data_IF_612344688639
#
_entry.id   IF_612344688639
#
_cell.length_a   1.000
_cell.length_b   1.000
_cell.length_c   1.000
_cell.angle_alpha   90.00
_cell.angle_beta   90.00
_cell.angle_gamma   90.00
#
_symmetry.space_group_name_H-M   'P 1'
#
loop_
_entity.id
_entity.type
_entity.pdbx_description
1 polymer ?
#
# COMPACT_ATOMS: atom_id res chain seq x y z
N UNK A 1 16.18 -13.68 2.63
CA UNK A 1 14.98 -13.26 2.47
C UNK A 1 13.35 -12.70 3.48
N UNK A 2 13.22 -12.06 3.78
CA UNK A 2 12.32 -11.44 5.26
C UNK A 2 10.54 -11.83 4.86
N UNK A 3 10.20 -11.47 3.54
CA UNK A 3 8.98 -11.29 2.90
C UNK A 3 9.12 -12.82 1.76
N UNK A 4 8.68 -14.03 1.89
CA UNK A 4 8.15 -15.07 1.17
C UNK A 4 6.53 -15.21 0.95
N UNK A 5 6.15 -15.86 0.33
CA UNK A 5 4.82 -15.76 0.08
C UNK A 5 4.21 -16.39 1.08
N UNK A 6 3.99 -16.74 1.96
CA UNK A 6 3.55 -17.74 3.00
C UNK A 6 3.31 -16.02 4.31
N UNK A 7 4.76 -15.32 4.25
CA UNK A 7 4.86 -14.14 4.98
C UNK A 7 3.40 -13.16 4.72
N UNK A 8 3.77 -12.86 3.59
CA UNK A 8 2.53 -11.82 2.88
C UNK A 8 1.31 -12.17 3.33
N UNK A 9 0.78 -13.49 2.90
CA UNK A 9 -0.57 -14.00 2.84
C UNK A 9 -0.83 -13.97 4.34
N UNK A 10 0.17 -14.14 5.27
CA UNK A 10 -0.44 -14.34 7.09
C UNK A 10 -0.21 -12.46 6.81
N UNK A 11 0.31 -11.77 6.60
CA UNK A 11 -0.16 -10.55 6.83
C UNK A 11 -1.52 -9.71 6.41
N UNK A 12 -1.73 -9.92 5.29
CA UNK A 12 -2.90 -9.81 4.74
C UNK A 12 -3.98 -10.52 4.70
N UNK A 13 -4.05 -11.53 5.56
CA UNK A 13 -5.37 -12.17 6.51
C UNK A 13 -5.77 -11.55 7.79
N UNK A 14 -4.58 -10.91 8.27
CA UNK A 14 -4.46 -10.05 9.53
C UNK A 14 -5.29 -8.46 9.71
N UNK A 15 -4.48 -8.16 8.13
CA UNK A 15 -4.55 -6.41 7.72
C UNK A 15 -5.13 -6.11 6.85
N UNK A 16 -5.84 -6.93 5.79
CA UNK A 16 -6.44 -7.01 4.97
C UNK A 16 -5.73 -7.03 3.49
N UNK A 17 -6.02 -7.07 2.87
CA UNK A 17 -5.75 -7.47 1.16
C UNK A 17 -4.69 -6.59 0.79
N UNK A 18 -3.71 -6.98 0.55
CA UNK A 18 -2.37 -5.64 -0.11
C UNK A 18 -1.67 -4.97 1.30
N UNK A 19 -2.35 -5.30 2.36
CA UNK A 19 -1.72 -4.32 3.72
C UNK A 19 -0.78 -5.16 4.48
N UNK A 20 0.20 -5.12 4.16
CA UNK A 20 1.68 -5.35 5.05
C UNK A 20 2.16 -5.22 6.33
N UNK A 21 1.40 -4.53 7.37
CA UNK A 21 1.46 -3.54 8.37
C UNK A 21 0.25 -3.50 8.88
N UNK A 22 0.39 -3.32 9.99
CA UNK A 22 -0.72 -2.96 11.36
C UNK A 22 -1.88 -1.63 10.73
N UNK A 23 -2.96 -2.03 10.94
CA UNK A 23 -4.10 -1.16 11.17
C UNK A 23 -4.68 -1.13 9.73
N UNK A 24 -3.95 -1.34 8.58
CA UNK A 24 -5.21 -1.71 7.72
C UNK A 24 -5.32 0.22 6.49
N UNK A 25 -6.71 -0.31 6.28
CA UNK A 25 -7.00 1.33 5.66
C UNK A 25 -7.53 2.34 6.64
N UNK A 26 -7.73 1.97 7.93
CA UNK A 26 -8.51 2.71 8.96
C UNK A 26 -6.90 3.70 9.46
N UNK A 27 -5.81 3.18 9.60
CA UNK A 27 -4.36 3.44 9.69
C UNK A 27 -4.22 4.79 9.02
N UNK A 28 -4.33 4.08 7.65
CA UNK A 28 -3.99 4.85 6.59
C UNK A 28 -5.09 6.40 6.44
N UNK A 29 -6.33 6.63 6.61
CA UNK A 29 -7.29 7.21 6.90
C UNK A 29 -6.83 8.19 8.03
N UNK A 30 -5.95 7.68 9.48
CA UNK A 30 -5.84 8.34 10.11
C UNK A 30 -4.40 8.90 9.86
N UNK A 31 -3.34 8.86 9.08
CA UNK A 31 -2.21 9.52 8.40
C UNK A 31 -2.46 10.51 7.71
N UNK A 32 -3.85 10.48 6.83
CA UNK A 32 -3.97 11.00 5.66
C UNK A 32 -4.91 12.07 6.22
N UNK A 33 -5.70 12.15 7.37
CA UNK A 33 -6.38 13.63 7.92
C UNK A 33 -5.83 14.75 7.99
N UNK A 34 -6.91 15.59 7.05
CA UNK A 34 -6.45 17.10 6.73
C UNK A 34 -5.57 17.25 5.28
N UNK A 35 -5.27 16.20 4.69
CA UNK A 35 -4.24 16.59 3.53
C UNK A 35 -5.44 16.09 2.58
N UNK A 36 -5.42 16.89 1.47
CA UNK A 36 -5.85 16.86 0.21
C UNK A 36 -4.75 16.53 -0.65
N UNK A 37 -5.14 15.19 -1.38
CA UNK A 37 -4.48 14.79 -2.44
C UNK A 37 -5.03 15.17 -4.01
N UNK A 38 -5.83 15.44 -4.25
CA UNK A 38 -6.67 15.47 -5.40
C UNK A 38 -5.52 16.34 -6.52
N UNK A 39 -5.63 15.76 -7.60
CA UNK A 39 -4.71 15.90 -8.75
C UNK A 39 -3.23 16.09 -8.27
N UNK A 40 -2.99 14.92 -7.08
CA UNK A 40 -1.76 15.34 -6.74
C UNK A 40 -0.69 14.29 -7.26
N UNK A 41 0.74 14.20 -6.94
CA UNK A 41 1.54 13.07 -7.60
C UNK A 41 1.80 12.71 -6.90
N UNK A 42 2.05 11.49 -5.75
CA UNK A 42 2.66 10.92 -4.82
C UNK A 42 3.52 9.53 -4.52
N UNK A 43 4.54 9.41 -4.03
CA UNK A 43 5.42 8.59 -3.78
C UNK A 43 5.27 7.79 -2.33
N UNK A 44 5.36 6.68 -2.91
CA UNK A 44 4.37 5.21 -1.49
C UNK A 44 5.96 4.98 -1.49
N UNK A 45 7.00 5.27 -0.32
CA UNK A 45 8.32 4.06 0.17
C UNK A 45 7.90 3.52 1.02
N UNK A 46 8.02 1.98 0.48
CA UNK A 46 7.73 1.04 1.25
C UNK A 46 6.40 0.24 1.07
N UNK A 47 5.99 0.69 -0.21
CA UNK A 47 4.90 0.57 -0.50
C UNK A 47 4.18 -1.05 -0.45
N UNK A 48 4.75 -2.44 -0.22
CA UNK A 48 4.60 -3.07 -0.07
C UNK A 48 3.85 -4.05 -1.16
N UNK A 49 2.87 -5.05 -0.84
CA UNK A 49 1.61 -5.48 -1.73
C UNK A 49 0.78 -4.62 -2.15
N UNK A 50 1.32 -3.39 -2.54
CA UNK A 50 0.62 -1.68 -2.94
C UNK A 50 -0.90 -1.77 -2.48
N UNK A 51 -1.58 -1.95 -1.51
CA UNK A 51 -3.20 -1.92 -1.38
C UNK A 51 -3.12 -0.14 -0.94
N UNK A 52 -2.31 0.24 -0.62
CA UNK A 52 -1.95 2.20 0.04
C UNK A 52 -2.01 2.72 -1.02
N UNK A 53 -1.22 2.64 -2.51
CA UNK A 53 -1.01 3.24 -3.38
C UNK A 53 -2.04 2.97 -4.53
N UNK A 54 -2.54 1.90 -4.51
CA UNK A 54 -4.13 1.53 -5.11
C UNK A 54 -5.00 2.79 -4.26
N UNK A 55 -5.10 2.26 -2.92
CA UNK A 55 -5.59 3.38 -2.16
C UNK A 55 -5.98 4.71 -2.86
N UNK A 56 -4.82 5.36 -2.47
CA UNK A 56 -4.65 6.61 -2.82
C UNK A 56 -5.22 7.23 -3.86
N UNK A 57 -4.93 6.57 -5.20
CA UNK A 57 -5.26 6.47 -6.56
C UNK A 57 -7.02 6.50 -6.64
N UNK A 58 -7.13 5.70 -5.78
CA UNK A 58 -8.90 4.99 -6.68
C UNK A 58 -9.67 6.17 -5.35
N UNK A 59 -8.93 6.43 -3.61
CA UNK A 59 -10.12 6.90 -2.94
C UNK A 59 -9.83 8.01 -2.53
N UNK A 60 -8.75 8.88 -3.11
CA UNK A 60 -7.97 9.93 -2.36
C UNK A 60 -7.75 10.93 -3.21
N UNK A 61 -7.97 10.17 -4.97
CA UNK A 61 -8.09 11.46 -5.56
C UNK A 61 -6.53 11.74 -6.47
N UNK A 62 -5.27 11.11 -5.84
CA UNK A 62 -4.22 11.14 -6.72
C UNK A 62 -3.97 10.80 -7.83
N UNK A 63 -3.67 12.34 -8.64
CA UNK A 63 -3.59 11.89 -10.48
C UNK A 63 -2.81 10.72 -10.56
N UNK A 64 -1.51 10.17 -9.85
CA UNK A 64 -0.61 9.43 -9.76
C UNK A 64 0.17 8.76 -8.50
N UNK A 65 0.48 7.60 -8.55
CA UNK A 65 1.20 6.79 -7.42
C UNK A 65 2.45 6.00 -7.84
N UNK A 66 3.55 6.39 -7.45
CA UNK A 66 4.38 5.66 -8.08
C UNK A 66 4.93 4.52 -6.18
N UNK A 67 4.75 3.86 -6.01
CA UNK A 67 5.60 2.74 -4.85
C UNK A 67 6.92 2.12 -5.65
N UNK A 68 7.62 2.48 -4.32
CA UNK A 68 9.02 1.91 -4.16
C UNK A 68 9.03 0.80 -2.93
N UNK A 69 9.52 0.04 -3.26
CA UNK A 69 9.85 -1.25 -2.24
C UNK A 69 11.29 -1.73 -2.34
N UNK A 70 12.10 -2.17 -1.23
CA UNK A 70 13.07 -2.99 -1.73
C UNK A 70 13.12 -4.60 -1.41
N UNK A 71 11.83 -4.99 -1.44
CA UNK A 71 12.05 -6.09 -1.80
C UNK A 71 11.04 -6.88 -2.78
N UNK A 72 11.80 -7.38 -3.51
CA UNK A 72 11.39 -8.11 -4.90
C UNK A 72 10.21 -8.45 -5.21
N UNK A 73 9.81 -9.82 -4.20
CA UNK A 73 8.60 -10.69 -4.12
C UNK A 73 7.17 -9.82 -3.54
N UNK A 74 7.54 -8.35 -2.86
CA UNK A 74 6.31 -7.51 -2.53
C UNK A 74 6.18 -7.00 -3.73
N UNK A 75 6.71 -6.21 -4.30
CA UNK A 75 6.73 -5.60 -5.48
C UNK A 75 5.88 -6.53 -6.45
N UNK A 76 6.03 -7.76 -6.96
CA UNK A 76 5.36 -8.69 -7.44
C UNK A 76 4.25 -9.03 -7.22
N UNK A 77 3.98 -9.13 -6.04
CA UNK A 77 2.74 -8.99 -5.23
C UNK A 77 1.80 -8.14 -5.51
N UNK A 78 2.36 -6.79 -5.38
CA UNK A 78 1.93 -5.70 -6.02
C UNK A 78 1.13 -5.09 -7.29
N UNK A 79 1.35 -6.07 -8.46
CA UNK A 79 1.54 -6.14 -9.74
C UNK A 79 -0.07 -6.62 -9.69
N UNK A 80 -0.37 -7.54 -8.96
CA UNK A 80 -2.04 -8.37 -9.15
C UNK A 80 -2.81 -7.39 -8.40
N UNK A 81 -2.59 -6.42 -8.04
CA UNK A 81 -4.00 -5.05 -7.87
C UNK A 81 -3.93 -4.45 -8.87
#
# INVERSE_FOLDING_TARGET
MLYDNQHIALLEDIWGVGFLSPGGPEEVARVLDGLDLEGKRVLDIGCGSGAIAVLLARDYGAQSVIGIDVEDDVCKAAARL
#
